data_IF_554605316697
#
_entry.id   IF_554605316697
#
_cell.length_a   1.000
_cell.length_b   1.000
_cell.length_c   1.000
_cell.angle_alpha   90.00
_cell.angle_beta   90.00
_cell.angle_gamma   90.00
#
_symmetry.space_group_name_H-M   'P 1'
#
loop_
_entity.id
_entity.type
_entity.pdbx_description
1 polymer ?
#
# COMPACT_ATOMS: atom_id res chain seq x y z
N UNK A 1 26.59 -8.97 9.18
CA UNK A 1 26.38 -7.69 9.96
C UNK A 1 26.66 -6.63 9.07
N UNK A 2 27.10 -6.97 7.92
CA UNK A 2 26.78 -5.85 6.31
C UNK A 2 25.45 -5.70 6.03
N UNK A 3 24.82 -6.62 5.83
CA UNK A 3 23.49 -6.38 5.39
C UNK A 3 22.12 -5.33 6.26
N UNK A 4 22.14 -5.33 7.54
CA UNK A 4 21.36 -4.37 8.28
C UNK A 4 22.16 -2.70 8.15
N UNK A 5 23.70 -2.58 7.59
CA UNK A 5 23.88 -1.62 7.32
C UNK A 5 23.20 -0.82 5.64
N UNK A 6 23.18 -1.91 4.57
CA UNK A 6 22.78 -1.60 3.26
C UNK A 6 21.52 -1.55 3.45
N UNK A 7 20.91 -2.34 4.06
CA UNK A 7 19.24 -2.17 4.70
C UNK A 7 19.20 -0.62 5.09
N UNK A 8 19.64 -0.63 5.71
CA UNK A 8 19.50 1.02 6.18
C UNK A 8 19.47 2.13 5.34
N UNK A 9 20.65 2.37 4.74
CA UNK A 9 21.33 3.06 3.84
C UNK A 9 20.05 2.57 2.50
N UNK A 10 19.68 2.19 2.50
CA UNK A 10 18.82 1.85 1.36
C UNK A 10 17.05 2.48 1.48
N UNK A 11 16.64 2.03 2.88
CA UNK A 11 15.60 2.62 3.47
C UNK A 11 16.01 4.01 3.56
N UNK A 12 16.78 4.84 4.18
CA UNK A 12 17.15 6.10 4.32
C UNK A 12 16.94 6.96 3.20
N UNK A 13 17.67 6.36 2.04
CA UNK A 13 17.54 6.78 0.58
C UNK A 13 16.35 6.81 -0.06
N UNK A 14 15.50 5.60 0.12
CA UNK A 14 13.81 5.95 -0.26
C UNK A 14 13.15 6.70 0.55
N UNK A 15 13.27 6.40 1.56
CA UNK A 15 12.28 7.88 2.64
C UNK A 15 12.85 9.48 2.57
N UNK A 16 14.00 9.55 1.50
CA UNK A 16 14.57 10.84 1.26
C UNK A 16 14.04 11.46 0.17
N UNK A 17 13.92 10.48 -1.00
CA UNK A 17 13.64 10.47 -2.21
C UNK A 17 12.00 10.14 -2.41
N UNK A 18 11.11 9.62 -1.60
CA UNK A 18 10.03 9.80 -1.65
C UNK A 18 9.41 11.04 -0.40
N UNK A 19 8.97 11.98 -0.97
CA UNK A 19 8.77 13.09 -0.13
C UNK A 19 7.52 12.65 1.13
N UNK A 20 8.04 13.16 1.85
CA UNK A 20 7.30 13.39 3.35
C UNK A 20 5.68 12.79 3.25
N UNK A 21 5.85 11.21 4.11
CA UNK A 21 4.39 11.20 5.11
C UNK A 21 3.62 11.17 4.49
N UNK A 22 2.99 10.51 3.31
CA UNK A 22 1.80 9.47 3.63
C UNK A 22 1.82 8.60 4.48
N UNK A 23 1.11 8.75 5.53
CA UNK A 23 0.43 7.61 6.42
C UNK A 23 0.12 6.73 5.73
N UNK A 24 0.84 6.17 4.47
CA UNK A 24 -0.12 4.88 3.46
C UNK A 24 -0.53 3.65 4.28
N UNK A 25 -1.18 3.28 4.58
CA UNK A 25 -1.82 2.05 4.89
C UNK A 25 -0.74 1.03 3.91
N UNK A 26 -0.02 0.28 4.50
CA UNK A 26 0.38 -0.45 3.72
C UNK A 26 0.76 -1.57 2.75
N UNK A 27 -1.14 -1.83 3.02
CA UNK A 27 -1.85 -2.78 2.57
C UNK A 27 -2.36 -2.17 1.13
N UNK A 28 -2.36 -0.81 0.59
CA UNK A 28 -3.37 -0.32 -0.05
C UNK A 28 -2.75 0.29 -1.38
N UNK A 29 -0.52 -0.09 -1.79
CA UNK A 29 -0.33 0.84 -2.48
C UNK A 29 0.65 -0.81 -3.17
N UNK A 30 0.09 -0.79 -4.09
CA UNK A 30 0.86 -1.89 -5.15
C UNK A 30 1.31 -1.15 -5.92
N UNK A 31 2.64 -1.69 -6.59
CA UNK A 31 3.53 -1.54 -7.15
C UNK A 31 2.94 -0.67 -8.74
N UNK A 32 1.90 -1.03 -9.11
CA UNK A 32 1.70 -0.40 -10.40
C UNK A 32 1.00 1.08 -9.97
N UNK A 33 0.04 1.01 -8.59
CA UNK A 33 -0.13 2.59 -8.76
C UNK A 33 1.04 3.60 -8.55
N UNK A 34 2.24 3.07 -7.75
CA UNK A 34 3.21 3.92 -7.73
C UNK A 34 3.55 4.65 -9.33
N UNK A 35 3.89 3.80 -10.15
CA UNK A 35 3.81 3.76 -11.43
C UNK A 35 3.16 4.89 -12.06
N UNK A 36 1.77 4.13 -11.81
CA UNK A 36 0.67 5.33 -12.31
C UNK A 36 0.96 6.73 -11.75
N UNK A 37 1.23 6.71 -10.26
CA UNK A 37 1.53 8.11 -9.71
C UNK A 37 3.00 8.59 -10.64
N UNK A 38 3.69 8.20 -11.00
CA UNK A 38 4.95 8.58 -11.23
C UNK A 38 4.52 9.06 -12.39
N UNK A 39 3.47 8.06 -14.21
CA UNK A 39 3.07 8.49 -15.22
C UNK A 39 2.56 9.64 -15.34
N UNK A 40 1.84 9.84 -14.01
CA UNK A 40 1.00 11.41 -14.06
C UNK A 40 1.76 12.64 -13.82
N UNK A 41 2.71 12.40 -12.71
CA UNK A 41 3.74 13.43 -12.70
C UNK A 41 4.04 13.92 -13.96
N UNK A 42 4.66 12.74 -14.77
CA UNK A 42 5.14 13.28 -16.20
C UNK A 42 4.21 14.11 -17.46
N UNK A 43 2.86 13.52 -17.21
CA UNK A 43 1.79 14.42 -18.11
C UNK A 43 1.30 15.49 -17.65
N UNK A 44 2.03 16.36 -16.38
CA UNK A 44 1.42 17.61 -16.04
C UNK A 44 0.54 18.40 -16.61
N UNK A 45 1.56 18.60 -18.50
CA UNK A 45 1.34 19.73 -19.26
C UNK A 45 0.39 19.22 -20.37
N UNK A 46 -0.20 17.69 -20.52
CA UNK A 46 -1.32 16.89 -21.21
C UNK A 46 -2.17 16.95 -20.41
N UNK A 47 -3.39 18.04 -20.53
CA UNK A 47 -4.45 17.74 -19.49
C UNK A 47 -4.92 16.80 -19.30
N UNK A 48 -5.67 16.05 -20.78
CA UNK A 48 -6.44 15.11 -21.12
C UNK A 48 -5.66 13.76 -20.74
N UNK A 49 -4.51 13.67 -20.78
CA UNK A 49 -3.67 12.40 -19.98
C UNK A 49 -3.56 12.51 -18.47
N UNK A 50 -3.31 13.61 -18.18
CA UNK A 50 -3.11 13.82 -16.46
C UNK A 50 -4.71 13.27 -15.81
N UNK A 51 -5.87 13.67 -16.58
CA UNK A 51 -7.29 13.02 -16.08
C UNK A 51 -7.35 11.51 -15.99
N UNK A 52 -7.02 11.04 -17.46
CA UNK A 52 -7.24 9.61 -17.50
C UNK A 52 -6.37 8.75 -16.49
N UNK A 53 -4.72 9.31 -16.17
CA UNK A 53 -4.27 8.60 -15.31
C UNK A 53 -4.93 8.84 -13.91
N UNK A 54 -5.26 10.17 -13.77
CA UNK A 54 -5.98 10.23 -11.76
C UNK A 54 -7.07 9.60 -12.35
N UNK A 55 -8.02 9.18 -12.80
CA UNK A 55 -9.06 8.34 -12.75
C UNK A 55 -8.46 7.10 -12.60
N UNK A 56 -7.34 6.34 -13.27
CA UNK A 56 -7.44 5.10 -13.27
C UNK A 56 -6.32 4.95 -11.76
N UNK A 57 -5.42 6.23 -11.30
CA UNK A 57 -4.64 5.79 -9.93
C UNK A 57 -5.73 5.96 -8.73
N UNK A 58 -7.54 6.03 -8.89
CA UNK A 58 -8.28 6.15 -7.87
C UNK A 58 -9.17 5.17 -7.68
N UNK A 59 -9.37 4.80 -9.08
CA UNK A 59 -9.99 2.94 -9.70
C UNK A 59 -9.27 2.32 -8.76
N UNK A 60 -7.43 1.95 -9.41
CA UNK A 60 -6.67 1.18 -8.54
C UNK A 60 -6.69 1.14 -7.24
N UNK A 61 -6.37 2.28 -6.60
CA UNK A 61 -6.18 2.62 -5.56
C UNK A 61 -7.78 1.80 -4.42
N UNK A 62 -9.06 2.52 -5.19
CA UNK A 62 -10.43 1.51 -4.81
C UNK A 62 -10.10 -0.09 -4.39
N UNK A 63 -9.83 -0.82 -5.90
CA UNK A 63 -9.60 -2.40 -5.61
C UNK A 63 -8.54 -2.83 -4.94
N UNK A 64 -8.01 -2.06 -4.86
CA UNK A 64 -6.30 -2.51 -3.59
C UNK A 64 -6.78 -2.06 -2.51
N UNK A 65 -7.99 -1.25 -1.92
CA UNK A 65 -8.42 -1.71 -0.77
C UNK A 65 -9.73 -2.73 -0.66
N UNK A 66 -10.29 -3.11 -1.52
CA UNK A 66 -11.02 -4.06 -1.73
C UNK A 66 -10.45 -5.33 -1.65
N UNK A 67 -9.56 -5.38 -2.08
CA UNK A 67 -8.52 -6.68 -1.90
C UNK A 67 -7.90 -6.89 -0.91
N UNK A 68 -7.87 -5.74 -0.42
CA UNK A 68 -6.80 -5.68 1.62
C UNK A 68 -8.09 -6.06 2.92
N UNK A 69 -9.23 -5.41 2.15
CA UNK A 69 -10.00 -6.01 2.92
C UNK A 69 -10.68 -7.46 2.64
N UNK A 70 -10.99 -7.62 1.16
CA UNK A 70 -11.10 -9.29 1.45
C UNK A 70 -10.39 -10.24 1.57
N UNK A 71 -8.99 -9.90 1.80
CA UNK A 71 -7.80 -10.63 2.28
C UNK A 71 -7.75 -10.86 3.90
N UNK A 72 -8.10 -9.85 4.36
CA UNK A 72 -8.56 -9.47 5.89
C UNK A 72 -9.62 -10.18 6.31
N UNK A 73 -10.83 -10.20 5.59
CA UNK A 73 -11.96 -11.18 6.08
C UNK A 73 -11.65 -12.93 6.03
N UNK A 74 -10.79 -12.74 5.15
CA UNK A 74 -10.58 -14.66 4.65
C UNK A 74 -9.12 -14.98 5.54
N UNK A 75 -8.27 -14.04 6.30
CA UNK A 75 -7.50 -14.03 7.42
C UNK A 75 -8.42 -14.43 8.65
N UNK A 76 -9.35 -13.51 8.84
CA UNK A 76 -10.23 -13.59 9.78
C UNK A 76 -11.20 -14.64 10.08
N UNK A 77 -11.95 -15.54 9.03
CA UNK A 77 -12.92 -16.66 8.62
C UNK A 77 -11.66 -18.20 8.95
N UNK A 78 -10.39 -18.42 8.47
CA UNK A 78 -9.43 -19.12 9.03
C UNK A 78 -8.82 -19.00 10.07
N UNK A 79 -8.77 -17.87 11.04
CA UNK A 79 -8.48 -17.54 12.66
C UNK A 79 -9.61 -18.49 12.99
N UNK A 80 -10.96 -18.25 13.14
CA UNK A 80 -12.25 -18.06 13.43
C UNK A 80 -12.21 -20.01 13.55
N UNK A 81 -12.31 -20.38 12.47
CA UNK A 81 -12.37 -21.78 11.95
C UNK A 81 -11.50 -22.91 12.70
N UNK A 82 -10.39 -22.10 13.47
CA UNK A 82 -9.24 -23.10 14.08
C UNK A 82 -9.44 -22.38 15.40
N UNK A 83 -10.39 -21.81 15.57
CA UNK A 83 -10.79 -21.57 16.99
C UNK A 83 -9.16 -20.46 17.87
N UNK A 84 -8.82 -19.72 17.11
CA UNK A 84 -7.56 -19.34 17.56
C UNK A 84 -7.91 -17.47 17.87
N UNK A 85 -8.98 -17.80 18.81
CA UNK A 85 -9.75 -16.31 19.45
C UNK A 85 -8.94 -14.73 19.86
N UNK A 86 -7.71 -15.72 20.42
CA UNK A 86 -6.86 -14.96 20.71
C UNK A 86 -5.87 -14.53 19.56
N UNK A 87 -5.43 -14.75 18.95
CA UNK A 87 -4.35 -14.25 17.81
C UNK A 87 -5.59 -13.52 16.58
N UNK A 88 -6.57 -13.56 16.49
CA UNK A 88 -7.84 -12.52 16.18
C UNK A 88 -8.20 -11.11 17.38
N UNK A 89 -7.78 -11.46 17.92
CA UNK A 89 -8.19 -9.60 19.20
C UNK A 89 -6.53 -9.63 18.59
N UNK A 90 -5.86 -10.00 19.18
CA UNK A 90 -4.39 -9.40 18.18
C UNK A 90 -4.27 -8.28 16.97
N UNK A 91 -5.03 -9.28 15.88
CA UNK A 91 -5.21 -8.72 14.48
C UNK A 91 -5.86 -7.80 14.43
N UNK A 92 -7.09 -7.95 15.27
CA UNK A 92 -8.33 -6.36 15.39
C UNK A 92 -7.15 -5.44 15.57
N UNK A 93 -6.37 -5.66 17.26
CA UNK A 93 -5.80 -4.47 17.72
C UNK A 93 -5.04 -3.84 16.79
N UNK A 94 -4.37 -4.44 15.77
CA UNK A 94 -3.24 -4.08 14.89
C UNK A 94 -3.86 -3.05 13.71
N UNK A 95 -4.90 -3.78 13.24
CA UNK A 95 -5.56 -3.09 12.21
C UNK A 95 -6.89 -1.58 12.70
N UNK A 96 -6.93 -1.51 13.74
CA UNK A 96 -7.65 -0.26 14.61
C UNK A 96 -7.08 0.59 14.64
#
# INVERSE_FOLDING_TARGET
>A
MQWNRLERTINKICLQNLNATMNIKKGCMKTEILELMEKRRLAKNEPTTYRQLQNSIKGKIKLGKEEWIEELCEEMENLDSKHEVFNMHKKLREVG
#
